data_IF_711328903097
#
_entry.id   IF_711328903097
#
_cell.length_a   1.000
_cell.length_b   1.000
_cell.length_c   1.000
_cell.angle_alpha   90.00
_cell.angle_beta   90.00
_cell.angle_gamma   90.00
#
_symmetry.space_group_name_H-M   'P 1'
#
loop_
_entity.id
_entity.type
_entity.pdbx_description
1 polymer ?
#
# COMPACT_ATOMS: atom_id res chain seq x y z
N UNK A 1 28.45 10.15 -26.14
CA UNK A 1 26.72 9.51 -27.15
C UNK A 1 25.77 9.51 -25.68
N UNK A 2 25.16 10.76 -25.64
CA UNK A 2 23.85 10.55 -25.14
C UNK A 2 22.45 10.30 -25.48
N UNK A 3 22.48 9.11 -24.75
CA UNK A 3 21.00 8.42 -25.56
C UNK A 3 20.15 9.29 -24.68
N UNK A 4 19.28 10.37 -24.72
CA UNK A 4 18.24 10.98 -24.44
C UNK A 4 17.17 9.90 -25.08
N UNK A 5 16.66 8.97 -23.86
CA UNK A 5 15.11 8.17 -24.37
C UNK A 5 14.00 9.28 -24.45
N UNK A 6 13.91 9.77 -25.80
CA UNK A 6 12.65 10.43 -26.28
C UNK A 6 11.26 9.43 -25.84
N UNK A 7 10.73 9.80 -24.65
CA UNK A 7 9.43 9.01 -24.74
C UNK A 7 8.65 8.98 -26.00
N UNK A 8 8.14 7.60 -26.35
CA UNK A 8 7.57 7.32 -27.39
C UNK A 8 6.17 8.19 -27.27
N UNK A 9 5.58 8.48 -28.80
CA UNK A 9 4.23 9.44 -28.65
C UNK A 9 3.47 8.44 -27.92
N UNK A 10 3.23 7.12 -28.55
CA UNK A 10 2.01 6.40 -27.77
C UNK A 10 2.28 5.52 -26.36
N UNK A 11 3.34 5.90 -25.60
CA UNK A 11 3.50 6.16 -23.93
C UNK A 11 2.43 7.50 -23.22
N UNK A 12 2.93 8.42 -24.41
CA UNK A 12 2.09 9.58 -23.95
C UNK A 12 0.58 9.21 -23.94
N UNK A 13 -0.09 8.60 -25.36
CA UNK A 13 -1.16 8.20 -24.76
C UNK A 13 -1.65 7.36 -23.86
N UNK A 14 -1.29 6.67 -23.43
CA UNK A 14 -1.66 4.83 -22.85
C UNK A 14 -1.56 6.01 -21.31
N UNK A 15 -0.61 6.80 -20.72
CA UNK A 15 -0.58 7.41 -19.50
C UNK A 15 -1.76 8.55 -19.35
N UNK A 16 -2.24 9.08 -20.82
CA UNK A 16 -3.27 9.88 -20.65
C UNK A 16 -4.83 9.28 -20.61
N UNK A 17 -4.81 7.85 -20.97
CA UNK A 17 -6.19 6.98 -20.84
C UNK A 17 -5.86 6.37 -19.43
N UNK A 18 -5.18 6.20 -18.57
CA UNK A 18 -5.02 5.50 -17.30
C UNK A 18 -4.99 6.29 -16.59
N UNK A 19 -4.62 8.04 -16.54
CA UNK A 19 -4.77 8.65 -15.93
C UNK A 19 -6.56 9.08 -15.90
N UNK A 20 -7.26 9.39 -17.41
CA UNK A 20 -8.55 9.45 -17.57
C UNK A 20 -9.35 8.34 -16.78
N UNK A 21 -9.09 6.88 -16.51
CA UNK A 21 -9.91 6.22 -15.99
C UNK A 21 -9.85 6.05 -14.61
N UNK A 22 -8.64 6.30 -13.84
CA UNK A 22 -8.89 6.86 -12.33
C UNK A 22 -9.71 7.91 -11.95
N UNK A 23 -9.68 8.90 -12.83
CA UNK A 23 -10.03 10.00 -12.25
C UNK A 23 -11.90 9.59 -12.95
N UNK A 24 -12.14 9.31 -13.62
CA UNK A 24 -13.34 8.25 -14.00
C UNK A 24 -14.16 7.43 -12.57
N UNK A 25 -13.27 6.69 -12.44
CA UNK A 25 -13.34 5.52 -11.64
C UNK A 25 -13.23 6.53 -10.02
N UNK A 26 -12.57 7.21 -9.99
CA UNK A 26 -12.35 8.34 -8.52
C UNK A 26 -13.51 9.54 -8.37
N UNK A 27 -14.37 10.02 -9.73
CA UNK A 27 -15.46 10.65 -9.92
C UNK A 27 -16.78 9.35 -9.18
N UNK A 28 -16.72 8.44 -9.89
CA UNK A 28 -17.91 7.40 -9.14
C UNK A 28 -17.99 6.29 -8.51
N UNK A 29 -17.26 6.03 -7.69
CA UNK A 29 -16.77 6.54 -6.34
C UNK A 29 -17.34 7.19 -5.45
N UNK A 30 -17.15 8.83 -5.47
CA UNK A 30 -17.22 9.90 -4.90
C UNK A 30 -19.02 9.42 -4.93
N UNK A 31 -19.54 9.79 -6.48
CA UNK A 31 -20.95 9.54 -6.39
C UNK A 31 -21.79 8.22 -5.56
N UNK A 32 -21.26 7.55 -5.80
CA UNK A 32 -21.58 5.99 -5.03
C UNK A 32 -21.79 6.57 -3.18
N UNK A 33 -21.05 7.15 -2.85
CA UNK A 33 -20.88 7.82 -1.51
C UNK A 33 -21.88 8.35 -1.30
N UNK A 34 -21.89 9.56 -1.80
CA UNK A 34 -23.26 10.34 -2.14
C UNK A 34 -24.29 9.85 -1.51
N UNK A 35 -24.59 8.59 -2.99
CA UNK A 35 -25.90 8.26 -2.73
C UNK A 35 -26.35 7.29 -1.74
N UNK A 36 -25.53 6.47 -1.45
CA UNK A 36 -25.34 5.85 0.09
C UNK A 36 -25.57 6.76 1.58
N UNK A 37 -24.73 7.45 1.32
CA UNK A 37 -24.79 8.62 2.50
C UNK A 37 -26.20 9.54 2.53
N UNK A 38 -26.75 9.72 1.54
CA UNK A 38 -28.30 10.54 1.21
C UNK A 38 -29.17 9.21 1.28
N UNK A 39 -29.28 7.97 1.20
CA UNK A 39 -30.16 6.85 1.38
C UNK A 39 -29.65 6.75 3.00
N UNK A 40 -28.96 7.02 3.64
CA UNK A 40 -28.78 6.84 5.39
C UNK A 40 -29.35 7.80 6.00
N UNK A 41 -28.99 9.02 5.53
CA UNK A 41 -30.30 10.26 5.87
C UNK A 41 -31.51 9.74 6.03
N UNK A 42 -32.00 9.71 4.77
CA UNK A 42 -33.62 9.50 4.39
C UNK A 42 -34.41 8.03 5.33
N UNK A 43 -33.29 6.92 5.69
CA UNK A 43 -33.43 6.02 6.33
C UNK A 43 -34.53 6.20 7.47
N UNK A 44 -35.63 5.16 7.38
CA UNK A 44 -36.83 5.38 8.88
C UNK A 44 -36.07 4.93 10.33
N UNK A 45 -35.39 3.93 10.25
CA UNK A 45 -35.15 2.90 11.17
C UNK A 45 -33.71 3.50 11.55
N UNK A 46 -33.56 3.58 12.83
CA UNK A 46 -31.72 3.47 13.32
C UNK A 46 -30.68 2.77 12.69
N UNK A 47 -31.46 1.73 12.79
CA UNK A 47 -30.51 -0.01 12.38
C UNK A 47 -30.33 0.31 10.55
N UNK A 48 -31.22 0.85 10.19
CA UNK A 48 -31.09 1.05 8.33
C UNK A 48 -29.70 2.39 8.31
N UNK A 49 -29.88 3.20 9.42
CA UNK A 49 -29.17 4.58 9.31
C UNK A 49 -27.69 4.21 9.77
N UNK A 50 -27.41 3.43 10.49
CA UNK A 50 -26.37 2.70 10.90
C UNK A 50 -25.50 1.62 9.96
N UNK A 51 -26.03 0.89 8.92
CA UNK A 51 -26.16 -0.34 8.36
C UNK A 51 -25.53 0.68 7.15
N UNK A 52 -26.09 1.37 6.85
CA UNK A 52 -25.95 2.34 5.46
C UNK A 52 -24.66 3.35 5.69
N UNK A 53 -24.58 3.95 6.92
CA UNK A 53 -23.44 4.64 7.41
C UNK A 53 -21.58 3.82 7.56
N UNK A 54 -22.15 2.75 7.82
CA UNK A 54 -21.37 1.62 7.47
C UNK A 54 -20.42 0.97 6.53
N UNK A 55 -21.47 1.15 5.43
CA UNK A 55 -21.53 1.35 3.84
C UNK A 55 -20.44 2.27 3.57
N UNK A 56 -21.20 3.43 3.94
CA UNK A 56 -20.78 4.99 3.28
C UNK A 56 -19.60 5.20 3.61
N UNK A 57 -19.13 4.78 5.04
CA UNK A 57 -17.16 4.46 5.54
C UNK A 57 -16.44 3.70 4.60
N UNK A 58 -17.35 2.57 4.32
CA UNK A 58 -16.23 1.16 3.81
C UNK A 58 -16.01 1.82 2.34
N UNK A 59 -16.86 2.63 1.57
CA UNK A 59 -16.56 2.99 0.82
C UNK A 59 -15.74 4.25 0.26
N UNK A 60 -15.49 5.06 1.37
CA UNK A 60 -14.99 6.04 1.74
C UNK A 60 -13.06 5.73 1.75
N UNK A 61 -13.04 4.48 2.66
CA UNK A 61 -11.62 4.26 2.78
C UNK A 61 -11.45 3.33 1.13
N UNK A 62 -11.85 2.63 0.89
CA UNK A 62 -11.83 2.01 -0.58
C UNK A 62 -11.49 3.25 -2.10
N UNK A 63 -12.34 4.37 -1.71
CA UNK A 63 -11.86 5.66 -2.69
C UNK A 63 -10.61 6.10 -2.13
N UNK A 64 -10.17 6.15 -0.33
CA UNK A 64 -9.18 6.66 -0.40
C UNK A 64 -7.56 6.13 -0.89
N UNK A 65 -7.88 4.94 -1.23
CA UNK A 65 -7.19 4.07 -1.84
C UNK A 65 -6.51 4.55 -2.94
N UNK A 66 -7.59 4.51 -3.69
CA UNK A 66 -7.67 4.31 -5.13
C UNK A 66 -7.25 6.47 -5.32
N UNK A 67 -7.67 7.17 -4.52
CA UNK A 67 -6.93 8.57 -4.52
C UNK A 67 -5.56 8.77 -4.73
N UNK A 68 -5.16 7.65 -3.50
CA UNK A 68 -3.19 7.79 -2.95
C UNK A 68 -2.51 7.37 -4.53
N UNK A 69 -3.30 6.39 -4.97
CA UNK A 69 -2.86 5.39 -5.90
C UNK A 69 -3.30 6.35 -7.31
N UNK A 70 -3.35 7.23 -7.45
CA UNK A 70 -3.41 8.37 -8.82
C UNK A 70 -1.76 8.67 -9.06
N UNK A 71 -1.23 8.77 -10.43
CA UNK A 71 -0.18 8.85 -11.15
C UNK A 71 0.37 10.55 -10.36
N UNK A 72 1.08 10.69 -9.65
CA UNK A 72 1.33 11.79 -9.28
C UNK A 72 1.54 12.83 -10.33
N UNK A 73 1.38 14.23 -10.31
CA UNK A 73 0.87 15.81 -11.46
C UNK A 73 2.50 15.79 -11.65
N UNK A 74 2.78 16.52 -12.54
CA UNK A 74 3.88 17.36 -12.69
C UNK A 74 4.91 16.42 -13.46
N UNK A 75 6.24 16.89 -13.43
CA UNK A 75 7.36 16.06 -13.63
C UNK A 75 8.54 16.02 -12.32
N UNK A 76 8.31 16.61 -11.40
CA UNK A 76 8.76 16.91 -10.13
C UNK A 76 8.90 15.39 -9.40
N UNK A 77 10.88 14.77 -9.13
CA UNK A 77 10.56 13.78 -8.79
C UNK A 77 9.74 13.90 -6.84
N UNK A 78 8.93 12.34 -7.07
CA UNK A 78 8.22 12.41 -5.86
C UNK A 78 8.96 11.24 -5.12
N UNK A 79 9.30 11.11 -3.77
CA UNK A 79 9.52 10.59 -2.66
C UNK A 79 8.64 9.34 -2.40
N UNK A 80 9.28 8.06 -3.46
CA UNK A 80 8.46 6.99 -2.84
C UNK A 80 8.44 6.79 -1.18
N UNK A 81 9.31 6.83 -0.34
CA UNK A 81 8.83 6.55 0.83
C UNK A 81 7.26 7.10 1.36
N UNK A 82 7.85 8.48 1.09
CA UNK A 82 6.53 9.33 1.78
C UNK A 82 4.81 8.58 0.96
N UNK A 83 5.18 8.37 -0.58
CA UNK A 83 3.47 7.98 -1.33
C UNK A 83 3.51 6.33 -0.71
N UNK A 84 4.52 5.80 -0.84
CA UNK A 84 4.22 4.34 0.10
C UNK A 84 3.87 4.40 1.19
N UNK A 85 4.52 5.15 2.07
CA UNK A 85 3.41 5.53 3.42
C UNK A 85 2.06 5.98 3.31
N UNK A 86 1.79 6.71 2.45
CA UNK A 86 0.28 7.21 2.16
C UNK A 86 -0.51 5.59 1.87
N UNK A 87 0.16 4.76 1.04
CA UNK A 87 -0.68 3.82 0.64
C UNK A 87 -0.74 3.08 1.49
N UNK A 88 0.42 2.59 2.12
CA UNK A 88 0.30 1.75 2.92
C UNK A 88 -0.93 1.94 4.60
N UNK A 89 -0.88 3.73 4.14
CA UNK A 89 -1.75 3.70 5.53
C UNK A 89 -3.23 3.43 5.17
N UNK A 90 -3.46 3.61 4.25
CA UNK A 90 -4.55 3.79 2.97
C UNK A 90 -5.42 2.50 3.14
N UNK A 91 -4.22 1.76 2.48
CA UNK A 91 -4.74 -0.26 2.68
C UNK A 91 -4.93 -0.52 3.96
N UNK A 92 -3.91 -0.13 4.50
CA UNK A 92 -3.97 -1.33 6.42
C UNK A 92 -6.00 -0.47 6.29
N UNK A 93 -6.24 0.91 6.74
CA UNK A 93 -7.48 1.30 7.18
C UNK A 93 -8.73 0.44 6.28
N UNK A 94 -8.32 0.54 5.36
CA UNK A 94 -9.56 -0.35 4.25
C UNK A 94 -9.61 -1.92 3.90
N UNK A 95 -8.65 -2.31 4.10
CA UNK A 95 -8.46 -4.00 3.80
C UNK A 95 -7.76 -4.51 4.83
N UNK A 96 -6.72 -4.13 5.60
CA UNK A 96 -5.97 -5.11 6.53
C UNK A 96 -6.75 -5.12 7.99
N UNK A 97 -6.92 -3.84 8.73
CA UNK A 97 -7.43 -3.87 9.84
C UNK A 97 -8.85 -4.76 9.92
N UNK A 98 -9.45 -4.28 9.35
CA UNK A 98 -10.94 -5.50 9.34
C UNK A 98 -10.36 -6.87 9.39
N UNK A 99 -9.70 -7.31 8.72
CA UNK A 99 -9.15 -8.80 9.07
C UNK A 99 -8.09 -9.11 9.75
N UNK A 100 -7.82 -8.20 10.84
CA UNK A 100 -6.74 -8.47 11.93
C UNK A 100 -5.02 -8.62 11.61
N UNK A 101 -4.97 -7.79 10.51
CA UNK A 101 -3.34 -8.10 9.99
C UNK A 101 -2.95 -6.58 10.07
N UNK A 102 -1.77 -7.09 10.64
CA UNK A 102 -0.64 -6.10 10.72
C UNK A 102 0.47 -5.33 9.79
N UNK A 103 0.58 -4.43 9.46
CA UNK A 103 1.36 -3.99 8.47
C UNK A 103 2.50 -3.11 9.07
N UNK A 104 3.77 -3.28 9.17
CA UNK A 104 5.28 -2.39 8.94
C UNK A 104 5.56 -1.75 7.91
N UNK A 105 6.17 -0.70 8.09
CA UNK A 105 6.76 0.09 6.52
C UNK A 105 8.19 0.63 7.07
N UNK A 106 9.14 0.50 6.99
CA UNK A 106 10.41 0.85 6.32
C UNK A 106 10.67 1.18 5.19
N UNK A 107 11.40 2.35 5.29
CA UNK A 107 11.70 3.11 3.96
C UNK A 107 12.68 4.12 3.88
N UNK A 108 13.92 4.29 3.07
CA UNK A 108 14.78 5.44 2.95
C UNK A 108 14.08 6.33 2.04
N UNK A 109 14.42 7.60 2.34
CA UNK A 109 14.03 8.46 1.11
C UNK A 109 14.46 8.32 0.00
N UNK A 110 13.37 8.05 -0.78
CA UNK A 110 13.70 7.81 -2.42
C UNK A 110 12.74 8.32 -3.46
N UNK A 111 13.83 9.74 -3.66
CA UNK A 111 13.19 10.16 -5.31
C UNK A 111 13.20 9.76 -5.84
N UNK A 112 12.08 9.38 -7.10
CA UNK A 112 11.47 8.98 -8.13
C UNK A 112 10.70 9.73 -9.05
N UNK A 113 11.04 9.17 -10.43
CA UNK A 113 10.30 9.90 -11.31
C UNK A 113 8.82 9.45 -11.15
N UNK A 114 7.62 10.52 -11.54
CA UNK A 114 6.47 10.51 -10.96
C UNK A 114 5.72 8.82 -11.61
N UNK A 115 5.69 8.65 -12.51
CA UNK A 115 5.03 7.66 -13.05
C UNK A 115 5.71 6.10 -12.51
N UNK A 116 7.34 6.14 -12.49
CA UNK A 116 7.67 5.04 -11.94
C UNK A 116 7.33 4.93 -10.16
N UNK A 117 7.60 6.15 -9.33
CA UNK A 117 6.64 6.23 -8.06
C UNK A 117 5.52 5.19 -8.25
N UNK A 118 4.76 5.77 -9.06
CA UNK A 118 3.07 4.72 -9.37
C UNK A 118 3.20 3.61 -9.44
N UNK A 119 3.91 3.26 -10.68
CA UNK A 119 4.41 1.47 -11.06
C UNK A 119 4.74 1.05 -9.42
N UNK A 120 5.61 1.18 -9.26
CA UNK A 120 6.38 1.02 -7.59
C UNK A 120 5.11 0.93 -6.80
N UNK A 121 4.19 2.02 -6.10
CA UNK A 121 2.68 1.60 -5.62
C UNK A 121 2.35 0.85 -6.00
N UNK A 122 1.88 0.51 -7.66
CA UNK A 122 0.64 -0.68 -7.88
C UNK A 122 1.30 -1.79 -7.44
N UNK A 123 2.45 -2.28 -8.02
CA UNK A 123 3.04 -3.64 -7.25
C UNK A 123 3.11 -3.44 -5.69
N UNK A 124 3.53 -2.61 -5.12
CA UNK A 124 3.20 -2.98 -4.00
C UNK A 124 1.81 -3.00 -3.33
N UNK A 125 1.17 -2.62 -3.98
CA UNK A 125 -0.57 -2.54 -3.62
C UNK A 125 -0.81 -4.27 -3.83
N UNK A 126 -0.27 -4.73 -5.03
CA UNK A 126 -0.80 -6.21 -5.32
C UNK A 126 -0.49 -7.01 -4.58
N UNK A 127 0.85 -6.59 -3.90
CA UNK A 127 1.41 -7.65 -3.45
C UNK A 127 1.10 -7.58 -1.71
N UNK A 128 0.34 -6.33 -0.91
CA UNK A 128 -0.27 -6.28 0.16
C UNK A 128 -1.65 -7.21 -0.48
N UNK A 129 -2.76 -6.92 -1.36
CA UNK A 129 -3.81 -7.42 -1.10
C UNK A 129 -3.26 -9.08 -2.03
N UNK A 130 -2.61 -9.22 -2.66
CA UNK A 130 -2.36 -10.76 -2.50
C UNK A 130 -1.96 -11.60 -0.92
N UNK A 131 -1.33 -10.90 -0.28
CA UNK A 131 -1.22 -11.36 1.27
C UNK A 131 -2.65 -11.34 1.88
N UNK A 132 -3.36 -10.02 1.90
CA UNK A 132 -4.30 -9.75 2.56
C UNK A 132 -5.47 -11.24 2.07
N UNK A 133 -5.54 -11.48 0.85
CA UNK A 133 -6.36 -12.68 0.46
C UNK A 133 -5.85 -14.03 0.05
N UNK A 134 -4.72 -14.21 0.25
CA UNK A 134 -3.98 -15.48 0.13
C UNK A 134 -2.92 -16.00 1.28
N UNK A 135 -2.54 -15.23 1.94
CA UNK A 135 -1.98 -15.43 3.14
C UNK A 135 -2.87 -16.64 4.82
N UNK A 136 -2.42 -17.99 4.63
CA UNK A 136 -3.24 -18.25 5.91
C UNK A 136 -2.13 -18.40 6.82
N UNK A 137 -2.44 -17.58 7.94
CA UNK A 137 -2.17 -17.20 9.06
C UNK A 137 -1.83 -18.38 9.96
N UNK A 138 -2.74 -19.65 9.79
CA UNK A 138 -2.82 -20.24 10.54
C UNK A 138 -3.03 -20.45 12.30
N UNK A 139 -4.58 -19.19 12.75
CA UNK A 139 -4.59 -18.77 13.84
C UNK A 139 -3.49 -18.14 15.07
N UNK A 140 -2.65 -17.72 13.84
CA UNK A 140 -1.55 -16.55 14.15
C UNK A 140 -1.92 -15.12 13.91
N UNK A 141 -1.87 -14.26 14.29
CA UNK A 141 -1.78 -12.71 13.85
C UNK A 141 -1.00 -12.06 12.32
N UNK A 142 -1.77 -12.00 11.25
CA UNK A 142 -1.17 -12.02 10.38
C UNK A 142 -0.36 -10.60 10.45
N UNK A 143 0.98 -10.79 9.85
CA UNK A 143 1.80 -9.68 9.88
C UNK A 143 2.65 -9.42 8.17
N UNK A 144 2.39 -8.32 7.99
CA UNK A 144 2.96 -7.56 6.88
C UNK A 144 4.03 -6.95 6.85
N UNK A 145 5.18 -6.91 6.57
CA UNK A 145 6.56 -6.33 6.31
C UNK A 145 6.72 -5.59 4.71
N UNK A 146 7.40 -4.55 4.72
CA UNK A 146 6.96 -3.86 3.90
C UNK A 146 8.53 -3.03 4.06
N UNK A 147 9.86 -3.14 3.30
CA UNK A 147 10.91 -2.64 3.29
C UNK A 147 11.27 -2.26 1.74
N UNK A 148 11.82 -0.60 1.65
CA UNK A 148 12.34 0.11 0.63
C UNK A 148 13.12 0.45 0.94
N UNK A 149 14.40 -0.11 0.05
CA UNK A 149 15.84 0.09 0.87
C UNK A 149 16.53 0.96 -0.53
N UNK A 150 17.50 1.23 -0.92
CA UNK A 150 18.81 2.04 -1.86
C UNK A 150 19.81 2.07 -1.18
N UNK A 151 20.49 0.74 -2.68
CA UNK A 151 22.02 -0.02 -2.58
C UNK A 151 22.54 0.97 -4.07
N UNK A 152 22.79 2.12 -3.70
CA UNK A 152 22.90 2.80 -4.99
C UNK A 152 24.39 2.10 -6.11
N UNK A 153 23.37 2.02 -7.36
CA UNK A 153 22.25 2.71 -8.44
C UNK A 153 20.67 1.75 -8.10
N UNK A 154 20.85 0.76 -7.24
CA UNK A 154 19.95 -0.27 -6.89
C UNK A 154 18.96 0.08 -6.04
N UNK A 155 17.50 -0.49 -6.13
CA UNK A 155 16.83 -0.23 -5.39
C UNK A 155 15.97 -1.89 -4.83
N UNK A 156 15.66 -1.53 -4.03
CA UNK A 156 14.92 -2.80 -3.82
C UNK A 156 13.89 -2.73 -3.10
N UNK A 157 12.55 -3.12 -3.47
CA UNK A 157 11.27 -3.21 -2.50
C UNK A 157 11.11 -4.29 -1.85
N UNK A 158 11.08 -5.11 -0.70
CA UNK A 158 10.83 -6.58 -0.05
C UNK A 158 9.24 -5.96 0.64
N UNK A 159 8.07 -7.06 0.22
CA UNK A 159 6.93 -7.10 0.59
C UNK A 159 6.63 -8.66 0.84
N UNK A 160 7.05 -8.81 2.74
CA UNK A 160 6.99 -10.26 3.20
C UNK A 160 5.80 -9.98 3.87
N UNK A 161 5.00 -11.32 3.85
CA UNK A 161 3.89 -11.96 5.02
C UNK A 161 4.29 -12.89 5.77
N UNK A 162 3.79 -13.50 6.94
CA UNK A 162 4.09 -14.51 7.61
C UNK A 162 3.25 -15.01 7.64
N UNK A 163 2.39 -15.70 6.52
CA UNK A 163 1.17 -16.34 5.96
C UNK A 163 1.91 -18.10 5.62
N UNK A 164 1.37 -19.09 5.16
CA UNK A 164 1.54 -20.15 4.34
C UNK A 164 1.18 -19.89 3.11
N UNK A 165 2.09 -20.07 2.68
CA UNK A 165 1.36 -20.21 1.11
C UNK A 165 0.31 -21.91 0.89
N UNK A 166 -0.37 -21.11 0.70
CA UNK A 166 -1.46 -22.22 0.17
C UNK A 166 -0.96 -23.02 -1.21
N UNK A 167 -0.73 -24.55 -1.59
CA UNK A 167 -0.15 -25.09 -2.01
C UNK A 167 -0.96 -25.13 -3.54
N UNK A 168 -2.31 -24.50 -3.87
CA UNK A 168 -2.59 -23.55 -4.47
C UNK A 168 -2.65 -22.41 -5.36
N UNK A 169 -1.22 -21.92 -5.36
CA UNK A 169 -1.51 -20.34 -6.24
C UNK A 169 -1.26 -20.90 -7.38
N UNK A 170 -2.57 -20.92 -8.07
CA UNK A 170 -2.50 -20.77 -9.39
C UNK A 170 -1.96 -19.55 -9.81
N UNK A 171 -1.39 -18.97 -10.90
CA UNK A 171 -0.89 -17.43 -10.87
C UNK A 171 -1.89 -16.98 -10.87
N UNK A 172 -2.06 -16.22 -9.41
CA UNK A 172 -2.91 -14.88 -9.82
C UNK A 172 -2.95 -14.16 -10.46
N UNK A 173 -3.69 -13.30 -11.10
CA UNK A 173 -3.89 -12.04 -12.52
C UNK A 173 -3.02 -11.07 -11.87
N UNK A 174 -2.80 -10.92 -10.43
CA UNK A 174 -2.20 -9.81 -9.77
C UNK A 174 -0.60 -10.01 -9.98
N UNK A 175 -0.50 -11.22 -9.85
CA UNK A 175 1.62 -11.80 -10.13
C UNK A 175 1.77 -11.25 -11.24
N UNK A 176 1.00 -11.59 -12.23
CA UNK A 176 1.41 -11.02 -13.68
C UNK A 176 1.19 -9.72 -13.36
N UNK A 177 0.50 -9.07 -13.37
CA UNK A 177 0.58 -7.56 -12.86
C UNK A 177 2.09 -7.10 -12.73
N UNK A 178 2.36 -7.67 -11.29
CA UNK A 178 3.40 -6.94 -10.56
C UNK A 178 4.66 -7.45 -11.45
N UNK A 179 4.56 -8.45 -12.70
CA UNK A 179 5.97 -8.87 -12.68
C UNK A 179 6.00 -7.82 -14.07
N UNK A 180 4.70 -7.72 -14.83
CA UNK A 180 5.08 -6.49 -16.05
C UNK A 180 5.05 -4.83 -15.25
N UNK A 181 4.63 -4.77 -14.29
CA UNK A 181 5.11 -3.71 -13.69
C UNK A 181 6.87 -3.97 -13.29
N UNK A 182 7.18 -4.40 -13.07
CA UNK A 182 8.69 -4.87 -12.44
C UNK A 182 9.08 -4.77 -13.90
N UNK A 183 9.14 -5.32 -14.82
CA UNK A 183 9.44 -5.13 -16.26
C UNK A 183 9.96 -3.45 -16.95
N UNK A 184 8.49 -3.22 -16.77
CA UNK A 184 8.60 -1.47 -16.86
C UNK A 184 9.50 -0.62 -16.02
N UNK A 185 9.44 -1.00 -14.98
CA UNK A 185 10.65 -0.17 -13.79
C UNK A 185 12.29 -0.42 -14.50
N UNK A 186 12.08 -1.41 -15.22
CA UNK A 186 13.34 -1.70 -15.88
C UNK A 186 14.19 -2.80 -14.46
N UNK A 187 13.33 -3.79 -14.36
CA UNK A 187 13.55 -4.58 -13.19
C UNK A 187 12.86 -5.90 -13.10
N UNK A 188 13.31 -6.16 -12.01
CA UNK A 188 13.28 -8.01 -12.12
C UNK A 188 11.75 -7.74 -10.41
N UNK A 189 11.18 -9.30 -10.45
CA UNK A 189 10.23 -9.96 -9.44
C UNK A 189 10.95 -10.85 -8.78
N UNK A 190 11.63 -11.16 -7.94
CA UNK A 190 11.87 -12.33 -7.58
C UNK A 190 11.19 -13.14 -6.03
N UNK A 191 10.73 -14.66 -5.98
CA UNK A 191 9.96 -15.06 -4.93
C UNK A 191 10.90 -15.06 -4.67
N UNK A 192 10.68 -15.34 -3.05
CA UNK A 192 11.33 -16.79 -2.13
C UNK A 192 10.40 -17.04 -0.73
N UNK A 193 10.65 -18.10 -0.48
CA UNK A 193 9.84 -18.86 0.29
C UNK A 193 10.71 -18.99 1.80
N UNK A 194 10.76 -19.15 3.12
CA UNK A 194 11.31 -19.20 4.13
C UNK A 194 10.07 -20.07 4.93
N UNK A 195 10.32 -20.60 6.05
CA UNK A 195 9.17 -21.00 7.21
C UNK A 195 8.98 -20.29 7.86
N UNK A 196 9.16 -19.08 8.10
CA UNK A 196 8.56 -17.86 8.69
C UNK A 196 7.48 -17.28 8.23
N UNK A 197 8.22 -16.55 6.62
CA UNK A 197 7.83 -15.08 5.87
C UNK A 197 7.76 -16.36 4.22
N UNK A 198 6.81 -15.82 3.62
CA UNK A 198 7.16 -15.48 1.82
C UNK A 198 7.08 -14.14 1.79
N UNK A 199 8.16 -13.70 0.84
CA UNK A 199 8.25 -12.75 0.17
C UNK A 199 8.58 -12.44 -1.44
N UNK A 200 8.24 -10.98 -1.70
CA UNK A 200 8.48 -11.18 -2.92
C UNK A 200 9.73 -9.86 -2.87
N UNK A 201 10.57 -9.65 -3.80
CA UNK A 201 11.80 -8.48 -3.71
C UNK A 201 11.15 -7.99 -5.65
N UNK A 202 11.53 -6.84 -5.50
CA UNK A 202 11.46 -6.20 -6.72
C UNK A 202 12.94 -5.30 -6.32
N UNK A 203 13.51 -5.75 -7.68
CA UNK A 203 14.79 -4.70 -7.54
C UNK A 203 15.16 -4.35 -9.30
N UNK A 204 15.15 -2.64 -9.02
CA UNK A 204 15.35 -2.29 -10.60
C UNK A 204 16.63 -1.20 -10.01
N UNK A 205 16.89 -0.24 -10.97
CA UNK A 205 17.53 0.28 -11.47
C UNK A 205 16.93 1.66 -10.72
N UNK A 206 18.31 3.05 -11.02
CA UNK A 206 17.70 4.34 -10.79
C UNK A 206 17.88 4.57 -12.46
N UNK A 207 16.92 5.94 -12.83
CA UNK A 207 17.31 6.03 -13.76
C UNK A 207 18.62 7.45 -13.32
N UNK A 208 19.28 7.83 -14.67
CA UNK A 208 20.42 9.23 -14.29
C UNK A 208 19.99 10.12 -13.92
N UNK A 209 18.81 10.55 -14.09
CA UNK A 209 18.01 11.68 -13.40
C UNK A 209 17.36 11.34 -11.73
N UNK A 210 16.99 10.00 -11.74
CA UNK A 210 17.08 9.77 -9.95
C UNK A 210 18.31 9.84 -9.38
N UNK A 211 19.76 8.67 -9.90
CA UNK A 211 21.01 8.84 -9.57
C UNK A 211 21.29 10.37 -8.99
N UNK A 212 21.35 11.61 -9.77
CA UNK A 212 21.45 12.37 -9.24
C UNK A 212 20.90 13.56 -7.70
N UNK A 213 19.47 12.73 -8.27
CA UNK A 213 18.68 13.32 -6.88
C UNK A 213 19.29 12.34 -5.79
N UNK A 214 19.51 11.06 -5.71
CA UNK A 214 19.43 10.56 -4.94
C UNK A 214 20.79 10.63 -4.19
N UNK A 215 22.10 10.96 -5.10
CA UNK A 215 23.20 11.60 -4.54
C UNK A 215 23.09 12.73 -3.52
N UNK A 216 22.45 13.52 -3.56
CA UNK A 216 22.35 14.93 -2.98
C UNK A 216 21.41 14.76 -1.72
N UNK A 217 20.30 13.66 -1.60
CA UNK A 217 19.86 12.96 -0.67
C UNK A 217 20.54 12.64 0.76
N UNK A 218 21.73 11.81 -0.13
CA UNK A 218 22.69 10.49 0.41
C UNK A 218 23.32 11.35 1.15
N UNK A 219 23.79 13.31 0.68
CA UNK A 219 25.50 13.83 1.14
C UNK A 219 24.75 14.62 2.09
N UNK A 220 23.22 14.80 2.39
CA UNK A 220 22.27 15.50 3.50
C UNK A 220 22.25 14.02 4.24
N UNK A 221 21.81 13.25 4.50
CA UNK A 221 21.63 12.17 5.35
C UNK A 221 22.69 11.86 6.20
N UNK A 222 23.76 12.04 5.53
CA UNK A 222 25.32 11.85 6.34
C UNK A 222 25.90 12.90 7.04
N UNK A 223 24.84 14.04 6.64
CA UNK A 223 25.27 14.97 7.94
C UNK A 223 24.33 14.65 8.93
N UNK A 224 23.82 14.06 8.79
CA UNK A 224 22.64 14.22 10.31
C UNK A 224 22.42 12.70 10.88
N UNK A 225 22.70 12.73 11.71
CA UNK A 225 22.12 11.23 12.92
C UNK A 225 21.11 10.96 12.05
N UNK A 226 21.03 9.57 11.76
CA UNK A 226 20.01 8.43 11.22
C UNK A 226 19.01 8.08 13.00
N UNK A 227 18.22 8.86 12.59
CA UNK A 227 16.37 8.03 13.34
C UNK A 227 15.88 7.09 12.45
N UNK A 228 16.32 5.99 12.60
CA UNK A 228 15.26 4.55 11.66
C UNK A 228 13.77 4.68 12.51
N UNK A 229 12.90 5.75 11.70
CA UNK A 229 11.31 5.38 12.13
C UNK A 229 10.94 3.97 11.65
N UNK A 230 11.02 2.91 11.98
CA UNK A 230 9.76 2.09 12.11
C UNK A 230 8.25 2.57 12.57
N UNK A 231 7.47 2.68 11.52
CA UNK A 231 6.30 2.86 11.83
C UNK A 231 5.49 2.06 11.72
N UNK A 232 5.25 1.27 12.97
CA UNK A 232 3.85 0.01 13.10
C UNK A 232 2.51 0.51 12.26
N UNK A 233 1.86 -0.09 11.76
CA UNK A 233 0.33 0.82 11.19
C UNK A 233 -1.08 -0.49 11.89
N UNK A 234 -1.97 0.03 12.47
CA UNK A 234 -2.56 -0.66 13.83
C UNK A 234 -2.48 0.12 14.61
N UNK A 235 -4.15 0.05 15.07
CA UNK A 235 -3.90 0.40 16.77
C UNK A 235 -4.20 -0.87 17.71
N UNK A 236 -3.44 -1.34 18.86
CA UNK A 236 -4.04 -2.25 19.78
C UNK A 236 -5.18 -2.23 20.25
N UNK A 237 -5.66 -3.24 20.09
CA UNK A 237 -7.35 -3.04 21.04
C UNK A 237 -6.52 -2.70 22.13
N UNK A 238 -7.36 -1.69 22.73
CA UNK A 238 -7.37 -1.79 24.68
C UNK A 238 -8.48 -2.69 24.64
N UNK A 239 -7.74 -3.61 25.39
CA UNK A 239 -8.55 -5.23 25.98
C UNK A 239 -8.73 -4.30 27.63
N UNK A 240 -9.73 -3.44 27.63
CA UNK A 240 -9.80 -3.12 28.90
C UNK A 240 -10.93 -3.11 29.36
N UNK A 241 -11.27 -4.54 29.71
CA UNK A 241 -13.00 -5.23 30.36
C UNK A 241 -12.74 -5.32 31.80
N UNK A 242 -12.70 -4.40 32.82
CA UNK A 242 -12.69 -4.70 34.04
C UNK A 242 -14.06 -5.17 34.55
N UNK A 243 -14.15 -6.20 34.68
CA UNK A 243 -15.66 -6.70 35.31
C UNK A 243 -15.51 -6.58 36.59
N UNK A 244 -16.67 -5.43 36.78
CA UNK A 244 -16.37 -5.09 38.53
C UNK A 244 -16.99 -6.55 39.36
N UNK A 245 -15.89 -6.77 40.09
CA UNK A 245 -16.47 -8.17 40.74
C UNK A 245 -17.44 -7.47 41.99
N UNK A 246 -18.64 -8.08 42.15
CA UNK A 246 -19.69 -8.08 43.20
C UNK A 246 -19.26 -8.36 44.02
N UNK A 247 -19.10 -7.64 45.36
CA UNK A 247 -18.98 -8.55 46.65
C UNK A 247 -19.91 -9.01 47.31
N UNK A 248 -19.82 -10.57 47.52
CA UNK A 248 -21.02 -11.39 48.52
C UNK A 248 -20.82 -10.95 49.61
N UNK A 249 -21.69 -10.46 50.51
CA UNK A 249 -21.97 -10.27 51.79
C UNK A 249 -22.64 -11.65 52.18
N UNK A 250 -21.90 -12.30 53.24
CA UNK A 250 -22.69 -13.07 53.78
C UNK A 250 -22.94 -12.49 54.90
N UNK A 251 -24.31 -12.63 55.62
CA UNK A 251 -24.86 -12.84 56.73
C UNK A 251 -26.03 -13.88 56.98
N UNK A 252 -25.27 -14.80 57.84
CA UNK A 252 -26.29 -15.54 59.42
C UNK A 252 -26.64 -16.74 58.19
#
# INVERSE_FOLDING_TARGET
MTNTTVAHPADLDELTLVRELIYRINTQLASAIDTVTAAAVRADTLEAKVALGNVAELLREQANVHRVLTIPEGNALVDAASYLRSLCLATTRSCLEPIGVHLSFQADTLPLEPERCWRLGMAVHELMMNAARHACFDGRVGEIKIKLSLAHPVVTCIVADNGTLSARLKPARGLGLVRDLSKSLGGRLDYGSGPEYSSFRLVFLLTERERRANRVVATRRARTPRQSKTIPFGLRPSCGTTVPESSRHSAA
#
